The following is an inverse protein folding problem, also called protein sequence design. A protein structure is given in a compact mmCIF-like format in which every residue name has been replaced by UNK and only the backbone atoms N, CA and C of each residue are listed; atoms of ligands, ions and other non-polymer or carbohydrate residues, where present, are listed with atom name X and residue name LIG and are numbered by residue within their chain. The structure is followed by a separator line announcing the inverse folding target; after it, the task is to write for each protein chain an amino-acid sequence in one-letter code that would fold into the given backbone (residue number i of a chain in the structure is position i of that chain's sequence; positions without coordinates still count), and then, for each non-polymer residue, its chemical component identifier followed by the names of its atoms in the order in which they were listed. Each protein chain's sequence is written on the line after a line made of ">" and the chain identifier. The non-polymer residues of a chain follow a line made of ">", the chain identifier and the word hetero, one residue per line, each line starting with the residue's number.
data_IF_049376338880
#
_entry.id   IF_049376338880
#
_cell.length_a   1.000
_cell.length_b   1.000
_cell.length_c   1.000
_cell.angle_alpha   90.00
_cell.angle_beta   90.00
_cell.angle_gamma   90.00
#
_symmetry.space_group_name_H-M   'P 1'
#
loop_
_entity.id
_entity.type
_entity.pdbx_description
1 polymer ?
#
# COMPACT_ATOMS: atom_id res chain seq x y z
N UNK A 1 13.84 -20.20 -7.32
CA UNK A 1 13.47 -19.97 -6.50
C UNK A 1 12.90 -20.76 -4.83
N UNK A 2 13.19 -20.29 -3.87
CA UNK A 2 12.88 -21.18 -2.91
C UNK A 2 11.36 -21.60 -2.77
N UNK A 3 10.72 -20.68 -3.05
CA UNK A 3 8.90 -20.77 -2.93
C UNK A 3 8.45 -21.79 -4.28
N UNK A 4 9.28 -22.00 -5.07
CA UNK A 4 8.76 -23.17 -6.10
C UNK A 4 8.69 -24.38 -5.92
N UNK A 5 9.38 -24.56 -4.72
CA UNK A 5 9.92 -25.77 -4.27
C UNK A 5 8.74 -26.45 -3.30
N UNK A 6 7.42 -26.20 -3.49
CA UNK A 6 6.16 -26.65 -2.75
C UNK A 6 4.72 -26.99 -3.28
N UNK A 7 5.13 -26.56 -4.46
CA UNK A 7 3.68 -27.15 -5.35
C UNK A 7 4.48 -28.61 -6.10
N UNK A 8 3.79 -29.73 -6.01
CA UNK A 8 4.13 -30.67 -6.29
C UNK A 8 3.51 -30.69 -8.01
N UNK A 9 4.20 -31.42 -9.03
CA UNK A 9 3.88 -31.76 -10.08
C UNK A 9 4.14 -30.21 -11.30
N UNK A 10 4.37 -29.27 -11.19
CA UNK A 10 4.95 -28.50 -12.47
C UNK A 10 6.21 -27.80 -12.40
N UNK A 11 7.13 -28.20 -13.62
CA UNK A 11 7.99 -27.32 -13.96
C UNK A 11 8.16 -25.98 -13.67
N UNK A 12 9.21 -25.07 -13.08
CA UNK A 12 9.53 -23.34 -13.09
C UNK A 12 9.16 -23.12 -14.73
N UNK A 13 9.56 -23.68 -15.50
CA UNK A 13 9.24 -23.51 -17.27
C UNK A 13 7.96 -23.62 -17.77
N UNK A 14 7.22 -24.24 -17.00
CA UNK A 14 5.94 -24.46 -17.71
C UNK A 14 4.91 -23.63 -16.90
N UNK A 15 5.30 -22.53 -15.92
CA UNK A 15 4.80 -21.67 -15.00
C UNK A 15 4.97 -20.57 -15.80
N UNK A 16 6.61 -20.31 -16.09
CA UNK A 16 7.08 -18.97 -17.01
C UNK A 16 6.68 -19.03 -18.30
N UNK A 17 6.56 -19.91 -18.74
CA UNK A 17 6.03 -19.74 -20.32
C UNK A 17 4.25 -19.88 -19.73
N UNK A 18 3.28 -19.71 -18.94
CA UNK A 18 2.12 -19.78 -18.45
C UNK A 18 1.93 -17.57 -18.52
N UNK A 19 2.77 -17.54 -17.64
CA UNK A 19 2.93 -16.10 -17.45
C UNK A 19 2.84 -15.23 -18.54
N UNK A 20 4.39 -15.90 -19.38
CA UNK A 20 4.63 -15.04 -20.92
C UNK A 20 3.67 -15.17 -21.76
N UNK A 21 2.86 -16.32 -21.63
CA UNK A 21 1.51 -16.41 -22.52
C UNK A 21 0.66 -15.21 -21.42
N UNK A 22 0.25 -15.05 -20.96
CA UNK A 22 -0.68 -14.14 -20.68
C UNK A 22 -0.51 -12.60 -20.34
N UNK A 23 1.17 -12.19 -20.69
CA UNK A 23 1.65 -11.34 -20.59
C UNK A 23 1.81 -10.70 -22.23
N UNK A 24 1.93 -12.01 -23.34
CA UNK A 24 1.73 -11.50 -24.73
C UNK A 24 0.38 -10.95 -25.04
N UNK A 25 -0.77 -12.08 -24.19
CA UNK A 25 -2.11 -12.03 -24.81
C UNK A 25 -2.68 -10.24 -23.80
N UNK A 26 -1.53 -9.95 -23.64
CA UNK A 26 -2.17 -8.37 -22.50
C UNK A 26 -3.22 -8.75 -21.48
N UNK A 27 -3.21 -9.72 -20.89
CA UNK A 27 -4.01 -9.75 -19.75
C UNK A 27 -3.84 -9.50 -18.44
N UNK A 28 -2.50 -8.37 -18.06
CA UNK A 28 -2.30 -8.10 -16.89
C UNK A 28 -1.91 -6.40 -17.09
N UNK A 29 -2.45 -6.37 -15.67
CA UNK A 29 -1.83 -4.76 -15.57
C UNK A 29 -1.26 -4.51 -13.66
N UNK A 30 -0.65 -3.87 -14.06
CA UNK A 30 0.25 -3.53 -13.05
C UNK A 30 -0.56 -2.09 -12.23
N UNK A 31 -0.65 -2.30 -10.45
CA UNK A 31 -1.22 -1.16 -9.81
C UNK A 31 0.02 -0.91 -8.85
N UNK A 32 0.43 0.52 -8.96
CA UNK A 32 1.58 0.52 -7.41
C UNK A 32 0.79 1.67 -7.02
N UNK A 33 0.89 1.29 -5.73
CA UNK A 33 0.39 2.31 -4.72
C UNK A 33 0.67 3.43 -4.49
N UNK A 34 0.19 4.44 -4.76
CA UNK A 34 0.99 5.86 -4.87
C UNK A 34 0.41 7.04 -3.83
N UNK A 35 -0.62 6.41 -3.47
CA UNK A 35 -2.10 7.32 -2.46
C UNK A 35 -1.39 7.94 -1.43
N UNK A 36 -0.37 7.36 -0.76
CA UNK A 36 0.90 7.94 0.83
C UNK A 36 1.50 8.96 0.60
N UNK A 37 1.80 10.00 0.96
CA UNK A 37 2.48 11.05 1.25
C UNK A 37 3.91 10.52 1.64
N UNK A 38 4.25 9.63 2.48
CA UNK A 38 5.30 8.58 2.79
C UNK A 38 5.83 9.60 3.99
N UNK A 39 5.09 10.10 4.98
CA UNK A 39 5.88 11.26 5.65
C UNK A 39 7.17 10.57 6.60
N UNK A 40 6.96 9.60 6.70
CA UNK A 40 8.38 8.83 7.50
C UNK A 40 9.35 9.04 6.51
N UNK A 41 9.50 8.64 4.93
CA UNK A 41 10.75 8.76 4.38
C UNK A 41 10.75 10.40 4.15
N UNK A 42 9.96 11.26 3.59
CA UNK A 42 10.15 12.60 3.25
C UNK A 42 10.19 13.40 4.59
N UNK A 43 10.47 12.91 6.24
CA UNK A 43 10.44 13.29 7.64
C UNK A 43 9.70 14.95 7.41
N UNK A 44 8.43 14.44 7.15
CA UNK A 44 7.24 15.39 7.32
C UNK A 44 7.46 16.78 5.98
N UNK A 45 8.66 17.02 5.07
CA UNK A 45 8.55 17.66 4.27
C UNK A 45 7.33 18.24 2.97
N UNK A 46 6.35 17.38 3.01
CA UNK A 46 5.43 17.43 2.02
C UNK A 46 5.40 17.18 0.94
N UNK A 47 6.58 16.60 0.65
CA UNK A 47 6.69 15.78 -0.65
C UNK A 47 6.20 14.96 -0.83
N UNK A 48 5.79 14.29 -1.89
CA UNK A 48 5.07 12.58 -2.52
C UNK A 48 6.46 11.67 -2.53
N UNK A 49 6.46 10.91 -1.51
CA UNK A 49 7.45 10.01 -2.10
C UNK A 49 7.87 9.07 -3.28
N UNK A 50 7.03 9.05 -4.35
CA UNK A 50 6.64 8.59 -5.52
C UNK A 50 7.59 9.12 -6.34
N UNK A 51 7.28 10.49 -6.07
CA UNK A 51 8.09 11.55 -6.88
C UNK A 51 10.10 11.86 -6.49
N UNK A 52 10.13 11.29 -5.18
CA UNK A 52 11.47 11.40 -4.34
C UNK A 52 12.70 11.03 -5.21
N UNK A 53 13.89 11.69 -6.17
CA UNK A 53 15.32 11.00 -6.46
C UNK A 53 15.53 10.29 -5.02
N UNK A 54 15.51 9.08 -5.30
CA UNK A 54 16.59 8.17 -4.03
C UNK A 54 17.24 7.80 -4.07
N UNK A 55 18.19 6.99 -5.33
CA UNK A 55 19.50 6.40 -5.20
C UNK A 55 20.02 6.66 -6.55
N UNK A 56 20.74 6.86 -7.56
CA UNK A 56 21.41 6.43 -8.24
C UNK A 56 21.52 4.50 -8.81
N UNK A 57 20.44 4.61 -10.15
CA UNK A 57 20.72 3.25 -11.07
C UNK A 57 20.75 3.90 -12.27
N UNK A 58 21.76 3.01 -13.09
CA UNK A 58 22.24 3.60 -14.15
C UNK A 58 22.42 4.94 -14.23
N UNK A 59 23.17 5.15 -13.79
CA UNK A 59 24.61 6.04 -13.16
C UNK A 59 23.53 7.81 -12.81
N UNK A 60 22.44 7.54 -12.97
CA UNK A 60 21.18 8.71 -12.45
C UNK A 60 20.61 8.72 -11.48
N UNK A 61 20.05 9.68 -10.68
CA UNK A 61 19.19 9.59 -9.64
C UNK A 61 17.78 9.36 -10.35
N UNK A 62 17.37 8.47 -9.40
CA UNK A 62 16.09 7.51 -10.09
C UNK A 62 15.01 7.86 -9.27
N UNK A 63 13.52 8.87 -9.68
CA UNK A 63 13.05 8.18 -8.89
C UNK A 63 12.46 6.96 -8.75
N UNK A 64 11.40 6.61 -7.34
CA UNK A 64 10.48 5.15 -7.46
C UNK A 64 9.40 5.41 -8.58
N UNK A 65 8.43 6.27 -9.05
CA UNK A 65 7.92 6.15 -9.96
C UNK A 65 8.69 5.50 -11.81
N UNK A 66 9.96 6.13 -11.73
CA UNK A 66 10.54 6.07 -12.93
C UNK A 66 10.62 4.67 -12.74
N UNK A 67 11.22 4.15 -11.65
CA UNK A 67 11.85 2.43 -11.42
C UNK A 67 10.75 1.56 -11.94
N UNK A 68 9.68 1.70 -11.02
CA UNK A 68 8.66 0.89 -11.86
C UNK A 68 7.89 0.99 -13.42
N UNK A 69 7.94 2.15 -13.62
CA UNK A 69 7.84 2.27 -15.26
C UNK A 69 8.83 1.40 -16.14
N UNK A 70 10.19 1.73 -15.69
CA UNK A 70 10.90 1.34 -16.17
C UNK A 70 11.28 -0.68 -16.27
N UNK A 71 10.57 -1.04 -14.99
CA UNK A 71 10.77 -2.61 -14.97
C UNK A 71 9.24 -2.64 -16.28
N UNK A 72 8.19 -2.06 -16.21
CA UNK A 72 6.98 -2.06 -16.84
C UNK A 72 7.58 -2.49 -18.33
N UNK A 73 8.43 -1.30 -18.93
CA UNK A 73 9.24 -1.43 -19.94
C UNK A 73 9.64 -2.47 -20.62
N UNK A 74 10.58 -2.83 -19.78
CA UNK A 74 11.07 -3.78 -20.35
C UNK A 74 10.23 -5.43 -20.37
N UNK A 75 9.43 -5.46 -19.37
CA UNK A 75 8.38 -6.49 -19.78
C UNK A 75 7.47 -6.66 -20.74
N UNK A 76 7.29 -4.86 -21.00
CA UNK A 76 6.18 -4.77 -22.48
C UNK A 76 7.10 -5.09 -23.64
N UNK A 77 8.51 -5.19 -23.53
CA UNK A 77 9.59 -5.19 -24.61
C UNK A 77 9.29 -7.07 -24.53
N UNK A 78 10.18 -7.80 -23.59
CA UNK A 78 9.78 -9.08 -23.66
C UNK A 78 8.79 -9.87 -23.90
N UNK A 79 7.56 -9.05 -23.65
CA UNK A 79 5.99 -9.90 -23.99
C UNK A 79 5.84 -9.47 -25.65
N UNK A 80 6.64 -8.68 -26.44
CA UNK A 80 5.76 -7.63 -27.14
C UNK A 80 4.73 -6.87 -27.10
N UNK A 81 3.96 -6.62 -26.26
CA UNK A 81 2.94 -6.59 -25.55
C UNK A 81 2.81 -4.94 -24.61
N UNK A 82 2.48 -3.72 -24.76
CA UNK A 82 2.20 -2.54 -23.91
C UNK A 82 1.69 -3.16 -23.28
N UNK A 83 2.68 -2.71 -21.35
CA UNK A 83 1.93 -3.41 -20.16
C UNK A 83 1.21 -2.25 -19.59
N UNK A 84 -0.31 -2.49 -19.37
CA UNK A 84 -0.63 -1.36 -18.57
C UNK A 84 -0.16 -1.23 -17.19
N UNK A 85 0.14 0.57 -16.61
CA UNK A 85 0.42 0.37 -15.49
C UNK A 85 -0.33 1.67 -14.72
N UNK A 86 -0.93 1.55 -13.82
CA UNK A 86 -1.22 2.46 -13.05
C UNK A 86 -0.85 2.52 -11.70
N UNK A 87 -0.81 3.90 -11.43
CA UNK A 87 -1.03 4.33 -10.36
C UNK A 87 -1.98 4.89 -9.41
N UNK A 88 -2.05 4.04 -8.21
CA UNK A 88 -3.47 4.75 -7.29
C UNK A 88 -2.74 5.87 -6.80
N UNK A 89 -3.59 7.49 -6.52
CA UNK A 89 -3.10 8.63 -6.15
C UNK A 89 -4.46 8.82 -5.16
N UNK A 90 -4.15 9.74 -3.89
CA UNK A 90 -5.24 10.37 -3.01
C UNK A 90 -5.24 11.74 -3.36
N UNK A 91 -6.08 12.56 -3.07
CA UNK A 91 -5.94 13.69 -3.09
C UNK A 91 -4.65 14.81 -2.46
N UNK A 92 -4.10 14.16 -2.14
CA UNK A 92 -2.84 13.99 -1.22
C UNK A 92 -1.63 14.67 -2.40
N UNK A 93 -2.11 13.56 -3.33
CA UNK A 93 -0.56 12.87 -4.44
C UNK A 93 -1.26 12.99 -5.63
N UNK A 94 -2.25 12.97 -6.18
CA UNK A 94 -2.73 13.24 -7.00
C UNK A 94 -2.04 14.04 -8.27
N UNK A 95 -2.50 15.74 -8.30
CA UNK A 95 -1.86 16.66 -8.55
C UNK A 95 -0.06 16.78 -9.18
N UNK A 96 0.37 16.60 -7.64
CA UNK A 96 1.86 16.71 -7.62
C UNK A 96 2.26 15.46 -9.21
N UNK A 97 1.49 14.07 -8.61
CA UNK A 97 2.28 13.04 -9.49
C UNK A 97 1.96 13.26 -11.18
N UNK A 98 0.86 13.89 -11.40
CA UNK A 98 -0.11 14.45 -12.50
C UNK A 98 0.80 15.20 -12.83
N UNK A 99 0.95 16.35 -12.76
CA UNK A 99 1.91 17.44 -13.30
C UNK A 99 3.54 16.82 -13.35
N UNK A 100 3.63 16.15 -12.43
CA UNK A 100 5.56 15.65 -12.94
C UNK A 100 5.79 14.38 -13.67
N UNK A 101 4.28 13.89 -13.77
CA UNK A 101 4.55 12.63 -15.06
C UNK A 101 4.24 13.78 -16.61
N UNK A 102 3.68 14.58 -16.35
CA UNK A 102 3.42 15.32 -17.49
C UNK A 102 4.86 15.84 -18.04
N UNK A 103 5.75 16.41 -16.52
CA UNK A 103 6.40 17.57 -16.85
C UNK A 103 7.93 16.15 -17.70
N UNK A 104 8.07 15.41 -17.28
CA UNK A 104 8.93 14.35 -17.58
C UNK A 104 8.37 13.60 -18.93
N UNK A 105 7.46 13.98 -19.18
CA UNK A 105 6.67 13.39 -20.75
C UNK A 105 6.59 11.81 -20.62
N UNK A 106 6.11 11.29 -19.60
CA UNK A 106 5.85 10.20 -18.64
C UNK A 106 6.73 9.12 -18.83
N UNK A 107 8.10 9.98 -18.85
CA UNK A 107 9.22 9.11 -18.64
C UNK A 107 9.70 8.07 -20.19
N UNK A 108 8.49 8.78 -21.38
CA UNK A 108 8.96 7.84 -22.16
C UNK A 108 8.03 6.78 -22.42
N UNK A 109 7.40 6.29 -21.42
CA UNK A 109 6.86 5.19 -21.26
C UNK A 109 5.57 4.94 -22.35
N UNK A 110 5.99 3.64 -23.01
CA UNK A 110 5.24 3.58 -24.72
C UNK A 110 3.71 2.50 -24.32
N UNK A 111 3.64 1.93 -23.50
CA UNK A 111 2.53 1.56 -22.58
C UNK A 111 1.33 2.70 -22.10
N UNK A 112 -0.23 1.84 -21.96
CA UNK A 112 -0.97 2.55 -21.03
C UNK A 112 -0.74 3.31 -19.89
N UNK A 113 -0.35 4.65 -19.51
CA UNK A 113 -0.05 4.72 -18.19
C UNK A 113 -1.23 5.40 -17.19
N UNK A 114 -1.97 4.98 -16.19
CA UNK A 114 -3.18 5.66 -15.89
C UNK A 114 -2.86 6.31 -14.56
N UNK A 115 -3.51 6.89 -13.93
CA UNK A 115 -3.69 7.15 -12.63
C UNK A 115 -5.42 7.16 -11.96
N UNK A 116 -5.41 6.79 -10.85
CA UNK A 116 -6.49 6.28 -10.33
C UNK A 116 -6.60 7.17 -9.32
N UNK A 117 -6.92 8.28 -9.60
CA UNK A 117 -7.74 9.53 -8.21
C UNK A 117 -8.26 8.49 -6.68
N UNK A 118 -8.20 8.49 -5.86
CA UNK A 118 -8.49 8.08 -4.86
C UNK A 118 -9.89 9.58 -3.97
N UNK A 119 -11.10 8.72 -4.59
CA UNK A 119 -12.51 8.86 -3.99
C UNK A 119 -13.11 9.29 -2.61
N UNK A 120 -12.10 8.00 -1.42
CA UNK A 120 -12.27 7.84 -0.34
C UNK A 120 -11.01 8.45 0.85
N UNK A 121 -12.45 9.72 1.26
CA UNK A 121 -11.43 10.70 1.91
C UNK A 121 -12.19 10.48 3.53
N UNK A 122 -10.96 10.08 4.57
CA UNK A 122 -11.44 10.19 6.01
C UNK A 122 -11.36 11.62 6.65
N UNK A 123 -12.47 11.97 7.39
CA UNK A 123 -11.99 12.82 8.38
C UNK A 123 -11.69 12.80 9.07
N UNK A 124 -10.38 13.39 10.41
CA UNK A 124 -9.94 12.70 11.56
C UNK A 124 -11.35 13.50 12.34
N UNK A 125 -10.75 12.64 13.82
CA UNK A 125 -11.64 13.29 14.90
C UNK A 125 -10.85 13.49 15.73
N UNK A 126 -11.72 14.18 16.87
CA UNK A 126 -11.05 14.40 18.37
C UNK A 126 -10.79 13.30 19.15
N UNK A 127 -9.75 12.50 19.85
CA UNK A 127 -9.66 11.45 20.19
C UNK A 127 -11.00 10.95 21.36
N UNK A 128 -11.45 10.23 22.18
CA UNK A 128 -11.82 10.10 23.32
C UNK A 128 -10.51 10.24 24.69
N UNK A 129 -11.36 11.00 25.92
CA UNK A 129 -10.20 11.17 26.71
C UNK A 129 -9.67 9.74 27.14
N UNK A 130 -10.70 8.90 26.91
CA UNK A 130 -9.81 7.08 27.33
C UNK A 130 -8.81 6.45 26.44
N UNK A 131 -8.95 6.97 25.28
CA UNK A 131 -7.77 6.62 24.29
C UNK A 131 -6.58 7.73 24.27
N UNK A 132 -6.40 8.57 25.04
CA UNK A 132 -5.34 9.66 25.14
C UNK A 132 -5.05 9.04 27.18
N UNK A 133 -5.76 8.52 27.64
CA UNK A 133 -5.09 8.13 29.16
C UNK A 133 -4.63 7.16 28.72
N UNK A 134 -4.98 6.01 27.87
CA UNK A 134 -4.23 5.14 27.81
C UNK A 134 -2.88 5.06 27.19
N UNK A 135 -2.78 5.42 25.98
CA UNK A 135 -2.04 6.04 25.01
C UNK A 135 -0.56 6.68 26.35
N UNK A 136 -0.92 7.46 27.12
CA UNK A 136 0.39 8.21 27.93
C UNK A 136 0.57 8.53 29.00
N UNK A 137 -0.42 7.13 30.07
CA UNK A 137 -0.32 6.64 31.35
C UNK A 137 -0.62 5.33 31.08
N UNK A 138 -1.01 4.64 30.64
CA UNK A 138 -0.87 3.40 30.60
C UNK A 138 -0.09 1.99 29.63
N UNK A 139 0.39 2.76 28.67
CA UNK A 139 1.31 2.88 27.67
C UNK A 139 2.82 2.97 28.10
N UNK A 140 3.62 1.87 27.65
CA UNK A 140 5.06 2.44 28.07
C UNK A 140 5.88 3.77 27.85
N UNK A 141 6.40 4.60 28.15
CA UNK A 141 6.92 5.79 27.48
C UNK A 141 8.35 5.95 28.27
N UNK A 142 8.86 7.00 27.27
CA UNK A 142 9.93 7.48 27.62
C UNK A 142 9.94 8.06 29.04
N UNK A 143 11.34 7.69 29.98
CA UNK A 143 11.48 8.28 31.29
C UNK A 143 12.46 9.40 30.53
N UNK A 144 11.63 10.69 31.09
CA UNK A 144 12.26 12.08 31.13
C UNK A 144 13.00 12.81 32.63
N UNK A 145 13.64 13.71 32.73
CA UNK A 145 13.80 14.40 34.09
C UNK A 145 12.45 14.62 34.54
N UNK A 146 12.53 15.50 36.03
CA UNK A 146 11.89 15.79 36.65
C UNK A 146 10.89 17.15 36.03
N UNK A 147 11.85 17.81 35.51
CA UNK A 147 11.41 19.39 34.60
C UNK A 147 10.14 18.64 33.59
N UNK A 148 10.72 18.14 32.70
CA UNK A 148 10.28 17.86 31.34
C UNK A 148 9.36 16.99 31.74
N UNK A 149 9.47 15.85 32.80
CA UNK A 149 8.62 15.58 32.59
C UNK A 149 6.90 16.11 33.06
N UNK A 150 6.76 16.97 33.90
CA UNK A 150 5.85 18.17 34.87
C UNK A 150 5.37 18.93 33.38
N UNK A 151 6.22 19.44 32.58
CA UNK A 151 6.53 19.97 31.71
C UNK A 151 5.24 19.14 30.60
N UNK A 152 5.06 17.87 30.53
CA UNK A 152 4.77 16.71 29.26
C UNK A 152 3.36 16.62 30.08
N UNK A 153 3.16 16.67 31.73
CA UNK A 153 2.24 16.16 32.17
C UNK A 153 1.49 17.42 32.52
N UNK A 154 1.83 18.40 32.66
CA UNK A 154 0.68 19.37 32.16
C UNK A 154 0.25 19.71 30.60
N UNK A 155 0.81 19.54 29.61
CA UNK A 155 0.96 19.57 28.27
C UNK A 155 -0.68 18.40 27.96
N UNK A 156 0.18 17.09 28.29
CA UNK A 156 -1.23 16.32 28.44
C UNK A 156 -2.54 16.51 29.11
N UNK A 157 -2.17 16.82 30.16
CA UNK A 157 -3.72 17.29 31.09
C UNK A 157 -4.66 18.57 30.16
N UNK A 158 -3.92 19.07 29.54
CA UNK A 158 -4.08 20.55 28.90
C UNK A 158 -5.26 19.83 27.50
N UNK A 159 -4.50 18.88 26.78
CA UNK A 159 -4.79 18.49 25.61
C UNK A 159 -6.31 16.96 26.19
N UNK A 160 -6.01 16.47 27.04
CA UNK A 160 -7.06 15.64 28.05
C UNK A 160 -8.42 16.76 27.50
N UNK A 161 -8.40 17.86 28.64
CA UNK A 161 -9.17 18.89 28.29
C UNK A 161 -9.74 18.98 27.46
N UNK A 162 -9.28 19.74 26.38
CA UNK A 162 -9.15 20.47 25.33
C UNK A 162 -10.44 19.26 24.92
N UNK A 163 -10.03 17.59 24.27
CA UNK A 163 -10.76 16.82 23.71
C UNK A 163 -12.30 17.06 24.57
N UNK A 164 -12.20 16.59 25.95
CA UNK A 164 -13.36 16.66 26.53
C UNK A 164 -14.19 17.96 26.18
N UNK A 165 -14.04 19.12 26.04
CA UNK A 165 -14.56 20.08 25.66
C UNK A 165 -14.78 21.00 24.08
N UNK A 166 -14.08 19.96 22.94
CA UNK A 166 -14.19 20.31 21.84
C UNK A 166 -15.44 18.94 21.60
N UNK A 167 -15.62 17.88 22.56
CA UNK A 167 -16.30 16.75 22.34
C UNK A 167 -15.57 15.60 21.29
N UNK A 168 -15.60 14.60 22.47
CA UNK A 168 -14.88 13.05 21.90
C UNK A 168 -15.74 12.09 21.16
N UNK A 169 -14.43 12.00 20.24
CA UNK A 169 -15.13 11.11 18.87
C UNK A 169 -16.00 12.16 17.67
N UNK A 170 -15.80 13.41 17.85
CA UNK A 170 -16.71 14.06 17.15
C UNK A 170 -15.37 14.85 15.81
N UNK A 171 -15.98 15.40 14.70
CA UNK A 171 -15.30 15.91 13.90
C UNK A 171 -14.19 16.80 14.16
N UNK A 172 -13.03 16.14 13.71
CA UNK A 172 -11.63 17.63 13.52
C UNK A 172 -12.13 18.30 12.38
N UNK A 173 -12.44 19.31 12.89
CA UNK A 173 -12.70 20.64 11.66
C UNK A 173 -11.79 22.00 11.88
N UNK A 174 -11.78 22.31 13.20
CA UNK A 174 -11.09 23.65 13.21
C UNK A 174 -9.69 23.55 13.41
N UNK A 175 -9.12 23.45 11.83
CA UNK A 175 -7.67 23.48 11.55
C UNK A 175 -8.21 23.70 9.63
N UNK A 176 -6.41 23.56 9.19
CA UNK A 176 -6.98 23.92 7.66
C UNK A 176 -7.10 22.52 7.01
N UNK A 177 -7.58 22.20 5.89
CA UNK A 177 -8.21 21.01 5.55
C UNK A 177 -7.71 19.86 5.49
N UNK A 178 -6.16 20.07 5.27
CA UNK A 178 -5.32 18.96 5.09
C UNK A 178 -4.78 18.59 6.29
N UNK A 179 -4.83 19.32 7.56
CA UNK A 179 -5.10 18.76 8.98
C UNK A 179 -6.04 18.50 9.50
N UNK A 180 -7.02 18.31 8.55
CA UNK A 180 -8.22 17.81 9.36
C UNK A 180 -8.82 16.09 8.57
N UNK A 181 -8.05 16.10 6.99
CA UNK A 181 -8.53 15.00 6.65
C UNK A 181 -7.11 14.37 6.19
N UNK A 182 -7.71 12.78 5.76
CA UNK A 182 -6.66 11.60 6.25
C UNK A 182 -6.85 10.57 4.92
N UNK A 183 -6.02 10.14 4.31
CA UNK A 183 -6.16 8.55 3.41
C UNK A 183 -6.39 7.41 4.66
N UNK A 184 -7.57 6.80 4.23
CA UNK A 184 -8.64 5.86 4.70
C UNK A 184 -7.63 4.31 4.36
N UNK A 185 -6.40 4.52 4.43
CA UNK A 185 -5.90 2.85 4.24
C UNK A 185 -5.89 2.28 2.65
N UNK A 186 -5.30 1.54 2.07
CA UNK A 186 -4.73 1.15 1.32
C UNK A 186 -5.68 0.27 0.53
N UNK A 187 -6.50 -0.35 1.29
CA UNK A 187 -7.69 -1.11 1.18
C UNK A 187 -8.34 -0.63 0.27
N UNK A 188 -8.60 0.55 0.35
CA UNK A 188 -9.96 1.46 -0.55
C UNK A 188 -9.14 1.99 -2.37
N UNK A 189 -7.90 1.79 -2.11
CA UNK A 189 -7.08 2.06 -3.38
C UNK A 189 -7.36 1.34 -4.71
N UNK A 190 -7.72 -0.31 -4.23
CA UNK A 190 -8.32 -1.12 -5.11
C UNK A 190 -9.36 -0.72 -5.49
N UNK A 191 -10.67 -0.78 -4.70
CA UNK A 191 -11.95 -0.48 -5.14
C UNK A 191 -12.39 1.21 -5.60
N UNK A 192 -11.37 1.91 -5.28
CA UNK A 192 -11.41 3.15 -6.05
C UNK A 192 -10.96 3.33 -7.78
N UNK A 193 -10.77 1.78 -7.90
CA UNK A 193 -10.31 1.98 -9.46
C UNK A 193 -12.01 1.56 -10.34
N UNK A 194 -12.48 1.02 -9.74
CA UNK A 194 -14.02 0.97 -9.79
C UNK A 194 -14.64 2.48 -9.70
N UNK A 195 -14.56 2.70 -8.68
CA UNK A 195 -15.36 4.00 -8.18
C UNK A 195 -15.00 5.13 -9.14
N UNK A 196 -14.01 5.69 -9.77
CA UNK A 196 -13.43 6.09 -10.12
C UNK A 196 -13.19 6.10 -12.26
N UNK A 197 -14.06 5.03 -12.04
CA UNK A 197 -13.95 4.58 -13.82
C UNK A 197 -12.54 4.15 -14.53
N UNK A 198 -11.32 4.27 -13.70
CA UNK A 198 -10.15 3.72 -14.42
C UNK A 198 -10.12 2.06 -14.52
N UNK A 199 -10.69 1.25 -13.77
CA UNK A 199 -10.77 -0.42 -14.41
C UNK A 199 -11.73 -0.31 -15.59
N UNK A 200 -13.18 0.55 -15.82
CA UNK A 200 -14.01 0.10 -16.44
C UNK A 200 -13.46 0.66 -18.36
N UNK A 201 -12.48 1.98 -18.09
CA UNK A 201 -11.80 2.34 -19.01
C UNK A 201 -10.41 1.16 -19.56
N UNK A 202 -9.65 0.29 -18.75
CA UNK A 202 -8.85 -0.21 -18.97
C UNK A 202 -9.54 -1.40 -19.84
N UNK A 203 -10.78 -2.21 -18.66
CA UNK A 203 -11.45 -3.48 -19.56
C UNK A 203 -12.10 -3.16 -20.96
N UNK A 204 -12.96 -2.20 -20.84
CA UNK A 204 -13.23 -1.51 -22.72
C UNK A 204 -12.03 -1.75 -23.59
N UNK A 205 -10.88 -0.40 -22.95
CA UNK A 205 -9.56 -1.34 -23.84
C UNK A 205 -8.54 -2.58 -24.07
N UNK A 206 -8.89 -3.77 -23.19
CA UNK A 206 -8.53 -4.75 -23.07
C UNK A 206 -9.94 -5.56 -22.56
N UNK A 207 -10.42 -6.12 -23.56
CA UNK A 207 -11.46 -7.06 -22.93
C UNK A 207 -11.28 -8.29 -22.34
N UNK A 208 -9.67 -8.99 -22.56
CA UNK A 208 -9.28 -10.01 -22.30
C UNK A 208 -8.54 -10.03 -20.92
N UNK A 209 -8.42 -8.89 -20.50
CA UNK A 209 -7.45 -8.37 -18.61
C UNK A 209 -8.55 -9.13 -17.40
N UNK A 210 -7.25 -10.09 -17.07
CA UNK A 210 -7.99 -10.87 -15.81
C UNK A 210 -7.22 -10.75 -14.66
N UNK A 211 -5.99 -10.35 -15.20
CA UNK A 211 -4.63 -10.24 -13.56
C UNK A 211 -4.08 -8.93 -13.47
N UNK A 212 -4.15 -8.81 -11.98
CA UNK A 212 -3.70 -7.22 -11.12
C UNK A 212 -2.64 -7.67 -10.40
N UNK A 213 -1.47 -7.22 -11.07
CA UNK A 213 -0.26 -7.20 -9.98
C UNK A 213 -0.40 -5.26 -8.92
N UNK A 214 -0.45 -6.22 -7.98
CA UNK A 214 -0.90 -4.88 -7.14
C UNK A 214 0.75 -4.77 -6.01
N UNK A 215 0.95 -3.93 -5.71
CA UNK A 215 2.34 -3.42 -4.94
C UNK A 215 2.62 -1.89 -4.82
N UNK A 216 3.30 -2.03 -3.55
CA UNK A 216 3.52 -0.82 -3.33
C UNK A 216 5.01 -0.16 -3.55
N UNK A 217 4.44 1.35 -3.60
CA UNK A 217 5.43 2.25 -4.50
C UNK A 217 6.44 2.12 -3.69
N UNK A 218 6.94 1.70 -2.64
CA UNK A 218 8.23 1.25 -2.24
C UNK A 218 9.20 0.02 -1.72
N UNK A 219 8.51 -0.75 -2.97
CA UNK A 219 8.71 -2.74 -2.80
C UNK A 219 9.64 -2.59 -4.47
N UNK A 220 10.62 -2.30 -4.83
CA UNK A 220 11.49 -1.88 -6.06
C UNK A 220 11.28 -3.40 -6.43
N UNK A 221 11.37 -4.15 -5.67
CA UNK A 221 11.91 -5.52 -6.48
C UNK A 221 10.64 -6.19 -7.13
N UNK A 222 9.40 -5.43 -7.06
CA UNK A 222 8.19 -6.37 -7.08
C UNK A 222 8.04 -6.08 -8.90
N UNK A 223 8.14 -6.78 -9.75
CA UNK A 223 7.99 -6.54 -11.38
C UNK A 223 6.74 -8.00 -11.40
N UNK A 224 6.19 -7.83 -12.56
CA UNK A 224 5.42 -9.06 -13.54
C UNK A 224 6.60 -10.17 -13.51
N UNK A 225 6.89 -10.51 -12.56
CA UNK A 225 7.67 -12.10 -12.90
C UNK A 225 6.77 -13.43 -13.57
N UNK A 226 7.52 -13.61 -14.89
CA UNK A 226 6.15 -14.57 -15.45
C UNK A 226 5.72 -15.77 -14.89
N UNK A 227 6.39 -16.16 -13.96
CA UNK A 227 6.39 -17.67 -13.39
C UNK A 227 5.79 -17.47 -12.08
N UNK A 228 5.64 -16.65 -11.47
CA UNK A 228 4.85 -15.99 -10.19
C UNK A 228 3.55 -15.61 -10.62
N UNK A 229 3.31 -15.17 -11.72
CA UNK A 229 2.30 -14.93 -13.17
C UNK A 229 1.48 -16.36 -13.21
N UNK A 230 2.31 -17.39 -13.56
CA UNK A 230 2.01 -18.59 -13.98
C UNK A 230 1.66 -19.55 -13.15
N UNK A 231 2.37 -19.30 -12.05
CA UNK A 231 1.89 -20.02 -10.45
C UNK A 231 0.30 -18.94 -10.02
N UNK A 232 0.17 -17.80 -9.98
CA UNK A 232 -1.12 -17.31 -9.65
C UNK A 232 -2.05 -18.09 -10.80
N UNK A 233 -2.48 -18.10 -11.88
CA UNK A 233 -2.96 -18.47 -13.08
C UNK A 233 -3.41 -19.84 -12.80
N UNK A 234 -2.41 -21.22 -12.63
CA UNK A 234 -2.34 -22.39 -12.08
C UNK A 234 -2.99 -22.51 -10.96
N UNK A 235 -2.77 -21.83 -10.09
CA UNK A 235 -3.55 -21.97 -8.30
C UNK A 235 -5.04 -21.69 -8.58
N UNK A 236 -5.35 -21.43 -9.56
CA UNK A 236 -6.68 -20.73 -9.61
C UNK A 236 -7.15 -19.61 -8.33
N UNK A 237 -6.27 -19.50 -7.74
CA UNK A 237 -6.44 -18.40 -6.40
C UNK A 237 -7.45 -17.45 -7.12
N UNK A 238 -8.06 -16.33 -5.84
CA UNK A 238 -8.21 -15.63 -5.95
C UNK A 238 -7.15 -14.17 -5.52
N UNK A 239 -6.48 -14.39 -4.35
CA UNK A 239 -5.79 -13.74 -4.41
C UNK A 239 -4.01 -14.51 -3.98
N UNK A 240 -2.96 -13.86 -4.53
CA UNK A 240 -1.78 -14.77 -4.12
C UNK A 240 -0.96 -13.51 -3.82
N UNK A 241 -0.82 -14.05 -2.40
CA UNK A 241 0.06 -12.85 -1.90
C UNK A 241 1.99 -13.19 -1.67
N UNK A 242 2.64 -11.97 -1.75
CA UNK A 242 4.16 -12.73 -2.16
C UNK A 242 4.50 -11.88 -0.34
N UNK A 243 5.28 -13.32 0.45
CA UNK A 243 5.97 -12.69 1.88
C UNK A 243 7.61 -13.25 2.05
N UNK A 244 7.79 -12.45 2.49
CA UNK A 244 9.23 -12.29 2.75
C UNK A 244 9.71 -13.34 4.09
N UNK A 245 10.79 -13.91 4.10
CA UNK A 245 11.66 -13.66 5.48
C UNK A 245 11.60 -12.82 6.11
N UNK A 246 11.10 -12.73 7.38
CA UNK A 246 11.04 -11.86 8.10
C UNK A 246 12.53 -11.42 8.81
N UNK A 247 12.91 -10.36 9.04
CA UNK A 247 14.47 -9.74 9.60
C UNK A 247 13.39 -8.90 10.83
N UNK A 248 14.66 -8.43 12.13
CA UNK A 248 14.11 -7.86 13.11
C UNK A 248 13.64 -6.48 12.92
N UNK A 249 14.17 -5.71 11.72
CA UNK A 249 13.57 -4.46 10.94
C UNK A 249 12.58 -4.22 10.26
N UNK A 250 11.78 -5.72 10.06
CA UNK A 250 10.48 -5.60 9.17
C UNK A 250 9.65 -5.27 10.36
N UNK A 251 8.40 -4.66 9.84
CA UNK A 251 7.02 -3.93 10.23
C UNK A 251 6.26 -3.89 9.77
N UNK A 252 5.31 -4.31 10.04
CA UNK A 252 3.69 -4.20 9.88
C UNK A 252 3.40 -6.03 9.98
N UNK A 253 2.43 -6.60 8.79
CA UNK A 253 1.68 -7.23 8.89
C UNK A 253 2.43 -8.42 8.42
N UNK A 254 2.14 -9.73 9.55
CA UNK A 254 2.78 -11.20 8.85
C UNK A 254 2.07 -12.46 8.96
N UNK A 255 2.46 -13.36 8.66
CA UNK A 255 1.55 -14.60 8.50
C UNK A 255 1.36 -15.56 9.83
N UNK A 256 -0.01 -15.76 10.21
CA UNK A 256 -0.31 -16.47 11.54
C UNK A 256 -1.55 -17.12 10.89
N UNK A 257 -1.39 -18.36 11.41
CA UNK A 257 -2.60 -19.12 11.57
C UNK A 257 -3.15 -18.75 12.53
N UNK A 258 -4.76 -18.24 12.05
CA UNK A 258 -6.16 -17.70 13.14
C UNK A 258 -7.19 -18.04 12.95
N UNK A 259 -7.55 -19.22 14.20
CA UNK A 259 -8.63 -20.19 13.84
C UNK A 259 -8.69 -21.05 13.04
N UNK A 260 -7.14 -21.74 12.68
CA UNK A 260 -6.93 -23.02 12.09
C UNK A 260 -6.63 -22.07 10.25
N UNK A 261 -6.71 -21.10 10.38
CA UNK A 261 -6.62 -20.46 8.80
C UNK A 261 -5.52 -19.79 8.66
N UNK A 262 -4.71 -19.89 7.56
CA UNK A 262 -3.08 -19.11 7.35
C UNK A 262 -3.81 -17.85 7.06
N UNK A 263 -3.58 -16.72 7.36
CA UNK A 263 -3.76 -15.11 7.33
C UNK A 263 -3.27 -14.26 7.70
N UNK A 264 -2.86 -13.17 6.90
CA UNK A 264 -1.77 -11.58 7.37
C UNK A 264 -2.66 -11.36 8.40
N UNK A 265 -1.48 -10.98 9.61
CA UNK A 265 -2.07 -10.11 10.45
C UNK A 265 -1.28 -9.17 10.53
N UNK A 266 -1.58 -7.88 10.92
CA UNK A 266 -1.25 -6.40 10.55
C UNK A 266 -0.65 -6.25 12.22
N UNK A 267 0.16 -5.70 12.20
CA UNK A 267 1.33 -5.21 13.63
C UNK A 267 -0.01 -4.39 14.48
N UNK A 268 -0.81 -4.05 14.08
CA UNK A 268 -2.04 -3.68 14.99
C UNK A 268 -2.53 -4.18 15.53
N UNK A 269 -2.55 -5.64 14.57
CA UNK A 269 -3.83 -6.23 15.32
C UNK A 269 -3.89 -7.32 16.32
N UNK A 270 -2.15 -7.09 16.67
CA UNK A 270 -1.18 -8.36 17.17
C UNK A 270 -1.48 -7.84 18.69
N UNK A 271 -1.77 -8.38 19.92
CA UNK A 271 -2.71 -8.13 21.12
C UNK A 271 -1.22 -7.82 21.85
N UNK A 272 -0.26 -7.96 21.85
CA UNK A 272 1.21 -8.14 22.79
C UNK A 272 2.16 -7.80 21.49
N UNK A 273 2.91 -7.49 21.09
CA UNK A 273 3.92 -6.27 20.66
C UNK A 273 5.13 -7.40 20.42
N UNK A 274 5.46 -8.72 21.30
CA UNK A 274 6.08 -9.82 21.60
C UNK A 274 5.74 -10.57 20.72
N UNK A 275 4.69 -10.96 20.35
CA UNK A 275 4.09 -11.97 19.40
C UNK A 275 4.45 -11.94 18.03
N UNK A 276 5.20 -10.44 17.73
CA UNK A 276 5.72 -10.11 16.32
C UNK A 276 6.70 -10.76 15.82
N UNK A 277 7.51 -11.11 16.91
CA UNK A 277 8.50 -11.73 16.81
C UNK A 277 8.33 -13.39 16.85
N UNK A 278 7.38 -13.68 16.72
CA UNK A 278 7.03 -15.39 16.64
C UNK A 278 6.35 -15.53 15.18
N UNK A 279 6.68 -14.37 14.33
CA UNK A 279 6.44 -14.30 12.84
C UNK A 279 7.69 -14.80 11.88
N UNK A 280 7.53 -16.09 11.17
CA UNK A 280 8.42 -16.12 9.86
C UNK A 280 8.56 -15.45 8.68
N UNK A 281 7.26 -15.04 8.74
CA UNK A 281 6.96 -14.44 7.36
C UNK A 281 6.35 -13.41 7.12
N UNK A 282 6.69 -11.89 6.54
CA UNK A 282 6.00 -10.62 6.52
C UNK A 282 5.65 -9.99 5.00
N UNK A 283 4.31 -9.41 5.32
CA UNK A 283 3.84 -8.97 4.09
C UNK A 283 4.70 -8.48 3.35
N UNK A 284 5.03 -8.64 2.05
CA UNK A 284 5.47 -8.05 0.40
C UNK A 284 4.74 -6.87 0.40
N UNK A 285 3.80 -6.83 0.79
CA UNK A 285 2.31 -6.05 -0.05
C UNK A 285 2.45 -5.95 -1.60
N UNK A 286 2.71 -7.27 -2.11
CA UNK A 286 2.74 -7.58 -3.26
C UNK A 286 1.45 -8.98 -3.25
N UNK A 287 0.55 -8.42 -4.27
CA UNK A 287 -0.56 -9.31 -4.48
C UNK A 287 -1.25 -9.68 -5.72
N UNK A 288 -0.83 -10.54 -6.70
CA UNK A 288 -1.92 -10.93 -7.74
C UNK A 288 -2.81 -11.23 -7.24
N UNK A 289 -4.00 -10.88 -8.20
CA UNK A 289 -5.34 -10.86 -8.12
C UNK A 289 -6.03 -11.40 -9.27
N UNK A 290 -6.99 -11.97 -9.40
CA UNK A 290 -8.32 -12.44 -10.21
C UNK A 290 -9.12 -11.19 -10.04
N UNK A 291 -9.33 -10.84 -11.49
CA UNK A 291 -10.02 -9.76 -11.35
C UNK A 291 -11.49 -9.83 -11.43
N UNK A 292 -11.99 -11.47 -12.21
CA UNK A 292 -13.67 -11.84 -12.07
C UNK A 292 -13.50 -12.31 -10.57
N UNK A 293 -12.71 -12.69 -10.04
CA UNK A 293 -12.93 -13.48 -8.89
C UNK A 293 -12.89 -11.81 -7.84
N UNK A 294 -12.15 -10.74 -8.03
CA UNK A 294 -12.15 -9.65 -7.41
C UNK A 294 -13.70 -8.76 -7.51
N UNK A 295 -14.66 -8.75 -8.54
CA UNK A 295 -15.52 -8.05 -8.63
C UNK A 295 -16.48 -9.09 -8.58
N UNK A 296 -16.41 -10.17 -8.39
CA UNK A 296 -17.14 -11.48 -8.00
C UNK A 296 -17.49 -11.36 -6.01
N UNK A 297 -16.41 -11.18 -5.70
CA UNK A 297 -16.25 -10.55 -3.93
C UNK A 297 -17.10 -8.98 -3.55
N UNK A 298 -16.70 -8.42 -4.40
CA UNK A 298 -17.80 -7.36 -4.66
C UNK A 298 -19.07 -7.50 -4.73
N UNK A 299 -19.40 -8.43 -5.39
CA UNK A 299 -20.93 -8.73 -6.11
C UNK A 299 -20.84 -7.78 -7.54
N UNK A 300 -20.31 -7.48 -8.13
CA UNK A 300 -19.85 -7.28 -9.28
C UNK A 300 -20.01 -8.07 -10.50
N UNK A 301 -20.65 -7.74 -11.42
CA UNK A 301 -19.82 -8.01 -13.35
C UNK A 301 -19.38 -6.71 -13.64
N UNK A 302 -18.77 -7.02 -14.89
CA UNK A 302 -18.14 -6.06 -16.05
C UNK A 302 -18.99 -4.98 -15.78
N UNK A 303 -20.21 -4.94 -16.80
CA UNK A 303 -21.14 -4.20 -17.06
C UNK A 303 -21.77 -3.34 -15.78
N UNK A 304 -21.50 -3.96 -14.43
CA UNK A 304 -21.76 -3.15 -13.46
C UNK A 304 -20.96 -2.34 -12.79
N UNK A 305 -19.40 -2.00 -13.49
CA UNK A 305 -18.97 -1.11 -13.28
C UNK A 305 -19.40 0.40 -14.37
N UNK A 306 -19.91 0.29 -15.01
CA UNK A 306 -20.83 1.35 -15.34
C UNK A 306 -21.74 2.25 -14.75
N UNK A 307 -22.50 1.70 -13.69
CA UNK A 307 -23.39 1.75 -12.75
C UNK A 307 -22.86 2.22 -11.25
N UNK A 308 -22.84 3.25 -11.23
CA UNK A 308 -22.03 4.46 -9.79
C UNK A 308 -22.51 3.88 -8.76
N UNK A 309 -23.94 3.92 -8.94
CA UNK A 309 -24.53 3.55 -7.50
C UNK A 309 -24.60 1.88 -7.31
N UNK A 310 -24.31 1.12 -8.09
CA UNK A 310 -24.32 -0.35 -7.62
C UNK A 310 -22.79 -0.33 -7.20
N UNK A 311 -22.02 0.18 -8.36
CA UNK A 311 -20.34 0.16 -7.54
C UNK A 311 -20.27 0.86 -5.80
N UNK A 312 -20.88 1.90 -5.38
CA UNK A 312 -20.65 2.66 -4.68
C UNK A 312 -21.56 1.80 -3.37
N UNK A 313 -22.87 1.27 -3.60
CA UNK A 313 -22.91 -0.03 -2.57
C UNK A 313 -22.71 -1.20 -2.40
N UNK A 314 -21.85 -1.53 -3.24
CA UNK A 314 -20.48 -3.10 -3.58
C UNK A 314 -19.66 -2.47 -2.90
N UNK A 315 -19.14 -1.47 -2.91
CA UNK A 315 -17.84 -1.31 -1.87
C UNK A 315 -17.85 -0.45 -0.36
N UNK A 316 -19.22 0.01 -0.01
CA UNK A 316 -19.91 -0.32 1.03
C UNK A 316 -20.09 -1.26 2.08
N UNK A 317 -20.52 -2.23 1.33
CA UNK A 317 -20.89 -3.14 2.17
C UNK A 317 -20.04 -4.21 1.73
N UNK A 318 -19.03 -4.49 0.86
CA UNK A 318 -17.97 -5.06 1.79
C UNK A 318 -16.59 -4.32 2.79
N UNK A 319 -16.93 -2.94 2.42
CA UNK A 319 -16.13 -2.17 3.50
C UNK A 319 -16.69 -2.33 4.97
N UNK A 320 -18.39 -2.82 4.90
CA UNK A 320 -18.46 -2.81 6.58
C UNK A 320 -18.07 -3.89 6.85
N UNK A 321 -17.66 -4.44 6.12
CA UNK A 321 -16.89 -6.78 7.18
C UNK A 321 -15.59 -6.51 6.93
N UNK A 322 -14.78 -5.47 6.54
CA UNK A 322 -13.42 -5.17 6.96
C UNK A 322 -13.24 -4.79 8.13
N UNK A 323 -12.21 -4.91 8.54
CA UNK A 323 -11.23 -4.69 9.98
C UNK A 323 -11.33 -3.13 9.71
N UNK A 324 -11.74 -2.24 10.97
CA UNK A 324 -11.47 -0.75 10.83
C UNK A 324 -9.85 -0.83 12.13
N UNK A 325 -8.94 0.34 12.31
CA UNK A 325 -8.29 0.65 12.92
C UNK A 325 -8.15 1.82 13.02
N UNK A 326 -7.64 2.37 14.24
CA UNK A 326 -7.88 3.80 14.65
C UNK A 326 -6.53 3.93 15.54
N UNK A 327 -6.00 4.41 14.60
CA UNK A 327 -4.70 4.95 15.57
C UNK A 327 -4.41 6.45 15.91
N UNK A 328 -4.04 6.57 16.72
CA UNK A 328 -3.59 8.03 17.20
C UNK A 328 -2.29 9.29 16.46
N UNK A 329 -2.76 10.33 16.25
CA UNK A 329 -1.63 10.79 15.12
C UNK A 329 -1.67 12.07 15.87
N UNK A 330 -0.81 13.27 15.10
CA UNK A 330 -0.65 14.16 15.79
C UNK A 330 -0.57 15.35 14.43
N UNK A 331 -1.46 16.36 14.86
CA UNK A 331 -1.32 17.40 13.80
C UNK A 331 -0.72 18.75 13.92
N UNK A 332 -0.57 19.48 12.77
CA UNK A 332 0.11 21.15 13.21
C UNK A 332 -1.05 21.89 13.13
N UNK A 333 -1.64 22.88 14.20
CA UNK A 333 -2.50 23.85 14.09
C UNK A 333 -1.61 25.19 14.54
N UNK A 334 -1.87 26.03 12.99
CA UNK A 334 -0.87 27.40 13.38
C UNK A 334 -2.35 28.22 13.35
N UNK A 335 -1.67 29.57 14.37
CA UNK A 335 -2.23 30.79 14.60
C UNK A 335 -1.61 31.72 15.14
N UNK A 336 -2.30 33.00 15.33
CA UNK A 336 -1.73 34.28 15.55
C UNK A 336 -0.78 34.39 14.46
N UNK A 337 0.72 34.87 15.23
CA UNK A 337 1.51 35.94 14.14
C UNK A 337 2.67 34.39 13.94
N UNK A 338 2.58 33.40 13.82
CA UNK A 338 3.29 32.18 13.63
C UNK A 338 3.29 30.42 14.43
N UNK A 339 2.88 31.16 15.72
CA UNK A 339 2.87 30.10 17.05
C UNK A 339 1.95 28.48 16.28
N UNK A 340 2.49 27.74 15.96
CA UNK A 340 2.42 26.18 15.94
C UNK A 340 2.09 25.60 17.35
N UNK A 341 1.20 25.03 17.43
CA UNK A 341 0.09 23.73 18.77
C UNK A 341 -0.07 22.56 17.98
N UNK A 342 0.48 21.74 18.59
CA UNK A 342 0.31 20.13 18.05
C UNK A 342 -0.74 19.28 18.78
N UNK A 343 -1.73 18.71 18.28
CA UNK A 343 -3.29 18.28 18.66
C UNK A 343 -3.08 16.51 18.35
N UNK A 344 -3.68 16.05 19.24
CA UNK A 344 -3.93 14.58 19.16
C UNK A 344 -5.01 14.27 18.27
N UNK A 345 -4.99 13.38 17.12
CA UNK A 345 -6.23 13.04 16.31
C UNK A 345 -6.19 11.65 16.16
N UNK A 346 -7.42 11.16 16.13
CA UNK A 346 -7.63 9.93 15.46
C UNK A 346 -8.11 9.92 14.41
N UNK A 347 -7.37 8.83 13.49
CA UNK A 347 -7.76 8.57 11.71
C UNK A 347 -7.87 7.10 12.01
N UNK A 348 -8.88 6.73 11.09
CA UNK A 348 -9.34 5.50 10.45
C UNK A 348 -8.76 4.59 9.41
N UNK A 349 -8.11 3.29 9.50
CA UNK A 349 -7.57 2.64 8.26
C UNK A 349 -7.78 1.73 7.74
N UNK A 350 -8.82 0.90 6.72
CA UNK A 350 -8.19 -0.54 6.20
C UNK A 350 -7.74 -0.72 5.15
N UNK A 351 -7.03 -1.88 5.40
CA UNK A 351 -5.85 -2.48 5.38
C UNK A 351 -6.13 -3.83 4.50
N UNK A 352 -5.54 -3.88 2.92
CA UNK A 352 -5.70 -4.58 2.10
C UNK A 352 -5.18 -6.25 2.34
N UNK A 353 -3.94 -6.31 3.55
CA UNK A 353 -4.02 -7.89 4.20
C UNK A 353 -5.39 -8.39 5.25
N UNK A 354 -6.27 -7.62 5.28
CA UNK A 354 -7.29 -7.75 5.89
C UNK A 354 -8.49 -8.34 5.03
N UNK A 355 -8.34 -8.27 3.69
CA UNK A 355 -9.00 -9.44 2.46
C UNK A 355 -8.92 -11.27 3.23
N UNK A 356 -7.49 -11.47 3.24
CA UNK A 356 -7.00 -12.77 3.76
C UNK A 356 -8.19 -13.19 5.18
N UNK A 357 -8.40 -12.38 6.23
CA UNK A 357 -9.84 -13.15 6.82
C UNK A 357 -10.81 -13.33 6.86
N UNK A 358 -11.67 -12.60 5.17
CA UNK A 358 -13.08 -12.78 4.44
C UNK A 358 -12.93 -14.02 4.51
N UNK A 359 -13.94 -15.06 4.81
CA UNK A 359 -14.25 -16.61 4.48
C UNK A 359 -14.23 -16.87 2.90
N UNK A 360 -14.58 -15.78 2.19
CA UNK A 360 -15.24 -16.18 1.04
C UNK A 360 -13.66 -16.22 0.17
N UNK A 361 -12.67 -15.58 0.48
CA UNK A 361 -11.60 -15.22 -0.59
C UNK A 361 -10.89 -15.95 -0.37
N UNK A 362 -10.21 -16.51 -1.22
CA UNK A 362 -9.54 -17.69 -1.74
C UNK A 362 -8.44 -17.25 -1.72
N UNK A 363 -7.33 -17.23 -0.34
CA UNK A 363 -5.87 -16.84 -0.64
C UNK A 363 -4.91 -17.82 -0.57
N UNK A 364 -3.74 -17.66 -1.41
CA UNK A 364 -2.43 -18.33 -1.36
C UNK A 364 -1.08 -17.34 -1.13
N UNK A 365 0.18 -18.16 -0.41
CA UNK A 365 1.16 -17.55 0.17
C UNK A 365 1.99 -17.72 -1.06
N UNK A 366 3.22 -17.19 -1.32
CA UNK A 366 4.29 -17.64 -1.98
C UNK A 366 5.69 -16.89 -1.06
N UNK A 367 6.40 -17.58 -1.19
CA UNK A 367 7.55 -16.95 -0.59
C UNK A 367 8.69 -16.84 -1.33
N UNK A 368 8.76 -15.55 -1.22
CA UNK A 368 9.79 -14.88 -2.62
C UNK A 368 11.33 -14.86 -1.93
N UNK A 369 12.75 -14.27 -2.77
CA UNK A 369 13.44 -13.77 -2.63
C UNK A 369 13.45 -11.99 -1.74
N UNK A 370 14.11 -12.23 -0.84
CA UNK A 370 13.86 -10.58 -0.18
C UNK A 370 13.99 -9.28 -0.77
N UNK A 371 15.13 -9.43 -2.01
CA UNK A 371 15.73 -8.77 -3.01
C UNK A 371 13.93 -8.04 -3.45
N UNK A 372 12.85 -9.15 -4.00
CA UNK A 372 11.86 -8.94 -4.28
C UNK A 372 10.89 -8.20 -3.73
N UNK A 373 10.86 -8.59 -2.48
CA UNK A 373 9.79 -8.14 -1.25
C UNK A 373 10.45 -6.69 -0.31
N UNK A 374 11.54 -6.42 -0.55
CA UNK A 374 11.88 -5.69 0.65
C UNK A 374 11.34 -4.18 0.02
N UNK A 375 10.72 -3.77 1.26
CA UNK A 375 10.51 -2.28 1.25
C UNK A 375 10.94 -1.53 1.73
N UNK A 376 11.65 -0.10 0.73
CA UNK A 376 11.94 0.98 1.73
C UNK A 376 11.13 1.64 2.21
N UNK A 377 11.07 1.48 3.19
CA UNK A 377 10.10 2.97 4.61
C UNK A 377 10.75 3.58 4.80
N UNK A 378 12.02 3.52 4.91
CA UNK A 378 12.71 4.96 5.81
C UNK A 378 14.27 5.03 5.03
N UNK A 379 14.39 6.29 4.74
CA UNK A 379 15.87 6.47 4.06
C UNK A 379 17.40 5.61 4.97
N UNK A 380 16.99 5.66 5.91
CA UNK A 380 18.04 4.74 6.59
C UNK A 380 18.41 3.94 6.33
N UNK A 381 17.77 2.85 5.37
CA UNK A 381 17.81 1.43 5.09
C UNK A 381 18.14 1.40 3.37
N UNK A 382 18.87 2.76 3.30
CA UNK A 382 19.44 3.07 1.74
C UNK A 382 20.95 2.27 1.09
N UNK A 383 21.30 2.65 2.50
CA UNK A 383 22.71 2.10 2.74
C UNK A 383 23.03 0.63 2.86
N UNK A 384 22.40 -0.29 3.23
CA UNK A 384 22.06 -1.48 3.69
C UNK A 384 21.70 -2.41 2.20
N UNK A 385 20.64 -1.65 1.45
CA UNK A 385 20.07 -1.58 0.55
C UNK A 385 21.16 -1.57 -0.97
N UNK A 386 21.63 -0.63 -1.05
CA UNK A 386 22.92 -0.88 -1.70
C UNK A 386 24.10 -1.20 -1.36
N UNK A 387 24.33 -2.14 -0.18
CA UNK A 387 25.20 -2.76 -0.48
C UNK A 387 25.00 -4.44 -0.28
N UNK A 388 23.56 -4.71 0.23
CA UNK A 388 23.17 -6.34 -0.15
C UNK A 388 22.86 -6.50 -0.79
N UNK A 389 22.95 -6.04 -2.47
CA UNK A 389 22.76 -6.35 -3.77
C UNK A 389 21.51 -6.18 -4.07
N UNK A 390 20.75 -5.91 -3.46
CA UNK A 390 19.10 -5.64 -3.78
C UNK A 390 19.26 -4.07 -4.78
N UNK A 391 19.84 -3.06 -4.68
CA UNK A 391 20.19 -2.38 -6.05
C UNK A 391 20.70 -3.06 -6.97
N UNK A 392 21.44 -3.86 -7.00
CA UNK A 392 21.83 -4.48 -8.79
C UNK A 392 20.64 -5.08 -9.03
N UNK A 393 19.91 -6.38 -8.06
CA UNK A 393 18.78 -6.72 -8.46
C UNK A 393 17.79 -5.59 -8.92
N UNK A 394 17.32 -4.68 -8.35
CA UNK A 394 16.64 -4.32 -9.16
C UNK A 394 16.74 -3.10 -10.13
N UNK A 395 17.76 -2.65 -10.71
CA UNK A 395 18.90 -2.50 -11.44
C UNK A 395 18.60 -3.19 -12.64
N UNK A 396 18.75 -5.02 -12.62
CA UNK A 396 18.70 -5.75 -13.51
C UNK A 396 17.15 -6.13 -14.38
N UNK A 397 15.93 -5.77 -13.22
CA UNK A 397 14.68 -5.67 -13.51
C UNK A 397 14.41 -4.22 -14.68
N UNK A 398 14.90 -3.26 -14.76
CA UNK A 398 14.62 -2.14 -15.13
C UNK A 398 15.11 -1.93 -16.70
N UNK A 399 14.26 -1.11 -17.59
CA UNK A 399 15.11 -0.54 -18.88
C UNK A 399 14.69 0.88 -19.03
N UNK A 400 15.88 1.54 -18.65
CA UNK A 400 16.12 2.99 -18.31
C UNK A 400 15.57 3.78 -20.21
N UNK A 401 15.47 4.71 -19.85
CA UNK A 401 15.59 5.88 -20.93
C UNK A 401 16.83 6.42 -21.38
#
# INVERSE_FOLDING_TARGET
>A
MPGLQGMPGLPVGALREAGLSALREGQVVVVTLAAGAGSRWTQGAGVVKALHPFCKLAGRHRTFIETHLAKSRRLSRVADMPLPHVFTTSYLTHDPIAGFLEREKNYGYEGPLLLSPGRSVGLRMIPTVRDLRFAWEEMPQQLLDQQQQKVRDSLRAALIQWARTAGEAGDYTDNLPFQCLHPVGHWYEVPNLFRNGVLLELMRERPQLKYLLLHNIDTLGADVDPALLGLHIHSGAFLTFEVVSRRIDDRGGGLARVNGRVRLVEGLAVPREEEEFALSYYNSMTTWIDLHKLMSVFGLARDDLADDDKVTTAIRSLAARMPTYITLKEVKKRWGHGQEDVFPVTQFEKLWGDMTGLPEVDCRFVIVPRMRGLQLKDQAQLDGWLRDGSAAYVESLCEWQ
#
